data_IF_362758449026
#
_entry.id   IF_362758449026
#
_cell.length_a   1.000
_cell.length_b   1.000
_cell.length_c   1.000
_cell.angle_alpha   90.00
_cell.angle_beta   90.00
_cell.angle_gamma   90.00
#
_symmetry.space_group_name_H-M   'P 1'
#
loop_
_entity.id
_entity.type
_entity.pdbx_description
1 polymer ?
#
# COMPACT_ATOMS: atom_id res chain seq x y z
N UNK A 1 6.29 -23.90 -13.46
CA UNK A 1 5.81 -22.77 -13.85
C UNK A 1 4.85 -23.29 -12.10
N UNK A 2 4.37 -21.06 -11.70
CA UNK A 2 3.78 -21.07 -10.93
C UNK A 2 2.67 -20.28 -11.17
N UNK A 3 1.75 -20.75 -11.48
CA UNK A 3 -0.14 -20.62 -12.58
C UNK A 3 -0.49 -19.59 -11.42
N UNK A 4 -0.25 -19.17 -10.47
CA UNK A 4 -0.78 -18.01 -9.63
C UNK A 4 -0.41 -17.02 -8.42
N UNK A 5 -0.55 -15.80 -8.18
CA UNK A 5 0.20 -15.49 -7.20
C UNK A 5 -1.17 -14.41 -6.09
N UNK A 6 -1.38 -14.33 -4.97
CA UNK A 6 -2.00 -13.69 -4.22
C UNK A 6 -1.79 -12.93 -3.42
N UNK A 7 -2.12 -11.92 -3.02
CA UNK A 7 -1.40 -11.32 -1.19
C UNK A 7 -2.63 -9.76 -0.94
N UNK A 8 -2.26 -9.30 -0.14
CA UNK A 8 -3.03 -8.32 -0.03
C UNK A 8 -2.13 -7.01 0.10
N UNK A 9 -2.45 -6.18 -1.07
CA UNK A 9 -1.73 -5.23 -0.70
C UNK A 9 -2.37 -2.96 -0.69
N UNK A 10 -1.88 -1.92 -0.56
CA UNK A 10 -2.73 -0.79 -0.14
C UNK A 10 -2.38 -0.16 -1.94
N UNK A 11 -3.74 0.32 -2.25
CA UNK A 11 -3.77 1.45 -3.37
C UNK A 11 -3.33 2.43 -2.68
N UNK A 12 -1.60 2.82 -3.28
CA UNK A 12 -0.99 4.08 -3.63
C UNK A 12 -1.83 5.65 -3.97
N UNK A 13 -2.03 5.42 -4.92
CA UNK A 13 -2.69 6.36 -6.23
C UNK A 13 -3.86 5.96 -6.49
N UNK A 14 -5.11 6.79 -6.85
CA UNK A 14 -6.23 6.83 -8.13
C UNK A 14 -6.45 7.69 -8.80
N UNK A 15 -6.84 7.92 -9.63
CA UNK A 15 -7.13 8.85 -10.80
C UNK A 15 -8.46 8.81 -10.78
N UNK A 16 -9.39 9.20 -10.55
CA UNK A 16 -10.94 9.35 -10.99
C UNK A 16 -11.27 10.18 -12.61
N UNK A 17 -10.63 10.10 -12.84
CA UNK A 17 -11.07 11.03 -14.64
C UNK A 17 -10.76 9.89 -15.30
N UNK A 18 -9.84 8.96 -15.24
CA UNK A 18 -9.48 7.40 -16.44
C UNK A 18 -9.60 6.58 -15.25
N UNK A 19 -9.85 6.35 -14.17
CA UNK A 19 -9.53 4.85 -12.87
C UNK A 19 -8.47 4.14 -13.12
N UNK A 20 -7.21 4.98 -13.13
CA UNK A 20 -6.20 4.41 -13.24
C UNK A 20 -5.24 4.78 -11.65
N UNK A 21 -5.01 3.32 -11.61
CA UNK A 21 -4.39 3.05 -9.88
C UNK A 21 -3.19 3.06 -9.93
N UNK A 22 -2.27 2.98 -9.14
CA UNK A 22 -1.25 2.03 -8.93
C UNK A 22 -1.13 1.65 -7.00
N UNK A 23 -0.92 0.28 -7.20
CA UNK A 23 -0.77 -0.13 -5.52
C UNK A 23 0.51 -0.78 -5.66
N UNK A 24 0.77 -0.87 -3.81
CA UNK A 24 1.75 -1.21 -3.41
C UNK A 24 2.96 0.03 -3.54
N UNK A 25 4.24 -0.13 -3.19
CA UNK A 25 5.22 0.48 -3.34
C UNK A 25 6.44 -0.15 -4.26
N UNK A 26 6.01 -1.77 -4.39
CA UNK A 26 6.88 -2.23 -4.99
C UNK A 26 6.49 -3.08 -5.90
N UNK A 27 7.59 -4.08 -6.88
CA UNK A 27 7.53 -5.49 -7.52
C UNK A 27 6.62 -6.62 -6.69
N UNK A 28 5.84 -6.93 -7.34
CA UNK A 28 5.72 -8.18 -7.06
C UNK A 28 6.73 -9.14 -7.51
N UNK A 29 7.47 -10.10 -6.96
CA UNK A 29 8.47 -11.02 -6.99
C UNK A 29 7.83 -12.05 -6.70
N UNK A 30 8.62 -13.44 -7.32
CA UNK A 30 8.99 -14.52 -7.23
C UNK A 30 9.18 -15.10 -5.82
N UNK A 31 8.88 -15.82 -5.14
CA UNK A 31 9.39 -16.06 -3.52
C UNK A 31 10.65 -16.56 -3.19
N UNK A 32 10.69 -17.66 -4.96
CA UNK A 32 11.96 -18.25 -4.53
C UNK A 32 13.21 -18.04 -5.33
N UNK A 33 13.11 -17.48 -6.63
CA UNK A 33 13.71 -16.62 -7.50
C UNK A 33 13.81 -15.00 -7.26
N UNK A 34 12.90 -14.57 -6.61
CA UNK A 34 13.07 -13.46 -6.21
C UNK A 34 12.98 -11.81 -7.34
N UNK A 35 12.42 -13.02 -8.47
CA UNK A 35 12.69 -12.27 -9.68
C UNK A 35 11.27 -11.47 -9.84
N UNK A 36 11.22 -10.22 -10.32
CA UNK A 36 9.84 -9.66 -11.01
C UNK A 36 9.09 -10.92 -11.93
N UNK A 37 7.61 -10.96 -11.37
CA UNK A 37 6.95 -11.80 -12.12
C UNK A 37 6.38 -10.76 -13.33
N UNK A 38 6.35 -11.40 -13.88
CA UNK A 38 5.78 -10.69 -16.10
C UNK A 38 3.95 -11.03 -15.56
N UNK A 39 3.42 -9.58 -15.92
CA UNK A 39 1.98 -10.39 -15.56
C UNK A 39 1.55 -10.07 -17.25
N UNK A 40 1.06 -11.41 -17.43
CA UNK A 40 -0.18 -11.49 -18.38
C UNK A 40 -1.45 -11.42 -18.01
N UNK A 41 -1.77 -11.52 -16.84
CA UNK A 41 -3.27 -11.02 -16.21
C UNK A 41 -3.64 -10.81 -15.34
N UNK A 42 -4.14 -9.64 -14.56
CA UNK A 42 -4.23 -9.85 -13.06
C UNK A 42 -5.43 -8.82 -12.66
N UNK A 43 -5.94 -9.14 -11.32
CA UNK A 43 -6.75 -8.73 -10.87
C UNK A 43 -7.06 -8.09 -9.92
N UNK A 44 -7.40 -6.81 -9.23
CA UNK A 44 -7.62 -6.53 -7.67
C UNK A 44 -9.31 -6.70 -7.40
N UNK A 45 -9.82 -7.38 -6.13
CA UNK A 45 -10.42 -7.40 -5.50
C UNK A 45 -10.42 -6.87 -4.30
N UNK A 46 -11.57 -6.44 -3.46
CA UNK A 46 -11.69 -5.75 -2.44
C UNK A 46 -11.22 -6.76 -1.31
N UNK A 47 -10.43 -6.61 -0.15
CA UNK A 47 -9.94 -7.27 0.82
C UNK A 47 -10.60 -6.50 2.28
N UNK A 48 -10.80 -7.51 3.34
CA UNK A 48 -10.89 -7.15 4.51
C UNK A 48 -9.64 -7.28 5.65
N UNK A 49 -9.22 -6.81 6.02
CA UNK A 49 -8.18 -6.97 7.44
C UNK A 49 -9.16 -7.66 8.58
N UNK A 50 -8.62 -9.11 8.60
CA UNK A 50 -8.89 -9.83 9.80
C UNK A 50 -8.45 -9.55 10.99
N UNK A 51 -7.22 -9.46 10.91
CA UNK A 51 -5.81 -9.62 12.16
C UNK A 51 -4.88 -8.82 11.85
N UNK A 52 -4.39 -8.49 12.77
CA UNK A 52 -2.63 -7.55 12.73
C UNK A 52 -1.67 -8.92 13.03
N UNK A 53 -0.98 -9.58 12.81
CA UNK A 53 0.44 -9.73 13.47
C UNK A 53 0.96 -8.59 13.82
N UNK A 54 1.34 -8.23 15.46
CA UNK A 54 2.21 -7.33 15.72
C UNK A 54 3.77 -7.47 15.22
N UNK A 55 4.46 -6.41 14.79
CA UNK A 55 6.12 -6.68 14.50
C UNK A 55 6.74 -6.59 15.83
N UNK A 56 7.86 -7.67 16.01
CA UNK A 56 8.34 -7.03 17.42
C UNK A 56 9.75 -7.00 16.68
N UNK A 57 10.49 -6.98 17.73
CA UNK A 57 12.42 -6.76 17.62
C UNK A 57 12.86 -8.22 16.99
N UNK A 58 13.08 -7.90 15.23
CA UNK A 58 13.83 -9.12 14.89
C UNK A 58 12.77 -10.13 14.37
N UNK A 59 11.26 -9.81 14.13
CA UNK A 59 10.32 -10.50 13.42
C UNK A 59 9.36 -9.24 12.84
N UNK A 60 9.49 -9.03 11.64
CA UNK A 60 8.24 -8.58 10.46
C UNK A 60 7.20 -8.96 11.65
N UNK A 61 5.90 -7.72 11.16
CA UNK A 61 4.50 -8.36 11.51
C UNK A 61 4.23 -7.89 10.17
N UNK A 62 2.79 -8.37 10.16
CA UNK A 62 1.74 -8.74 8.77
C UNK A 62 0.82 -7.96 9.29
N UNK A 63 -0.10 -7.66 8.11
CA UNK A 63 -2.17 -7.38 7.86
C UNK A 63 -2.53 -8.45 7.51
N UNK A 64 -3.27 -9.33 8.12
CA UNK A 64 -4.03 -10.63 7.77
C UNK A 64 -4.91 -10.42 7.27
N UNK A 65 -5.53 -10.32 5.77
CA UNK A 65 -6.77 -10.11 4.81
C UNK A 65 -7.29 -11.26 4.72
N UNK A 66 -8.59 -11.07 4.56
CA UNK A 66 -9.68 -12.03 3.42
C UNK A 66 -10.18 -11.24 2.03
N UNK A 67 -10.19 -11.64 0.84
CA UNK A 67 -10.42 -11.23 -0.49
C UNK A 67 -12.26 -11.04 0.13
N UNK A 68 -13.02 -10.13 -0.40
CA UNK A 68 -14.23 -10.19 -0.45
C UNK A 68 -15.00 -10.84 -1.61
N UNK A 69 -14.95 -12.11 -1.62
CA UNK A 69 -15.65 -13.02 -2.37
C UNK A 69 -16.70 -12.63 -3.14
N UNK A 70 -17.77 -12.04 -2.47
CA UNK A 70 -18.92 -11.57 -3.05
C UNK A 70 -18.78 -10.11 -3.95
N UNK A 71 -18.13 -9.77 -3.78
CA UNK A 71 -17.69 -8.33 -4.23
C UNK A 71 -17.05 -8.38 -5.80
N UNK A 72 -17.78 -7.61 -7.03
CA UNK A 72 -17.05 -7.55 -8.47
C UNK A 72 -15.65 -7.00 -8.18
N UNK A 73 -15.17 -7.32 -9.35
CA UNK A 73 -13.25 -7.38 -9.46
C UNK A 73 -13.65 -5.89 -9.52
N UNK A 74 -12.72 -4.72 -9.05
CA UNK A 74 -12.32 -3.41 -8.64
C UNK A 74 -11.40 -2.78 -9.71
N UNK A 75 -10.77 -3.74 -10.70
CA UNK A 75 -9.72 -3.61 -12.01
C UNK A 75 -9.01 -4.76 -11.92
N UNK A 76 -8.21 -4.47 -13.11
CA UNK A 76 -7.28 -4.98 -13.83
C UNK A 76 -5.75 -5.09 -13.38
N UNK A 77 -5.01 -5.72 -13.30
CA UNK A 77 -3.65 -5.31 -13.30
C UNK A 77 -2.67 -5.51 -14.46
N UNK A 78 -2.38 -4.35 -15.12
CA UNK A 78 -1.59 -4.03 -16.59
C UNK A 78 0.20 -4.57 -16.76
N UNK A 79 0.70 -4.12 -15.51
CA UNK A 79 2.11 -3.95 -15.16
C UNK A 79 2.47 -4.35 -13.63
N UNK A 80 3.49 -5.03 -13.52
CA UNK A 80 4.53 -5.18 -12.58
C UNK A 80 5.68 -4.52 -12.81
N UNK A 81 5.80 -3.41 -11.73
CA UNK A 81 7.22 -2.57 -11.96
C UNK A 81 7.84 -2.55 -10.88
N UNK A 82 9.07 -1.87 -11.19
CA UNK A 82 9.86 -1.80 -9.58
C UNK A 82 9.28 -0.77 -9.28
N UNK A 83 8.34 -0.48 -9.25
CA UNK A 83 7.84 1.12 -8.20
C UNK A 83 5.96 0.67 -7.59
N UNK A 84 5.99 -0.38 -8.16
CA UNK A 84 4.41 -1.34 -7.49
C UNK A 84 3.76 -1.81 -9.08
N UNK A 85 2.51 -1.65 -8.37
CA UNK A 85 1.69 -2.77 -9.89
C UNK A 85 0.69 -1.57 -10.63
N UNK A 86 0.47 -1.67 -11.59
CA UNK A 86 -0.47 -0.65 -12.05
C UNK A 86 -1.96 -1.22 -13.16
N UNK A 87 -2.86 -0.37 -13.26
CA UNK A 87 -3.70 -0.91 -14.01
C UNK A 87 -5.08 0.46 -14.08
N UNK A 88 -6.05 -0.30 -14.38
CA UNK A 88 -7.55 0.25 -14.45
C UNK A 88 -8.86 -0.21 -13.63
N UNK A 89 -9.53 0.97 -12.76
CA UNK A 89 -10.52 0.26 -12.10
C UNK A 89 -11.38 0.06 -12.95
N UNK A 90 -12.22 -0.40 -12.86
CA UNK A 90 -13.74 -1.06 -13.55
C UNK A 90 -14.63 -0.34 -13.03
N UNK A 91 -14.56 0.13 -11.69
CA UNK A 91 -15.39 0.76 -10.60
C UNK A 91 -15.04 1.99 -10.05
N UNK A 92 -15.52 3.13 -10.12
CA UNK A 92 -14.97 4.42 -8.78
C UNK A 92 -14.69 3.77 -7.36
N UNK A 93 -13.54 3.60 -7.15
CA UNK A 93 -12.52 3.54 -5.70
C UNK A 93 -13.10 4.73 -5.20
N UNK A 94 -13.40 4.65 -3.54
CA UNK A 94 -14.20 5.76 -2.96
C UNK A 94 -13.31 5.37 -1.79
N UNK A 95 -12.98 6.65 -1.38
CA UNK A 95 -12.47 6.81 0.30
C UNK A 95 -12.70 7.49 1.31
N UNK A 96 -13.19 6.84 2.32
CA UNK A 96 -14.17 6.95 3.52
C UNK A 96 -13.08 8.84 4.17
N UNK A 97 -12.07 9.02 4.54
CA UNK A 97 -11.72 9.66 4.77
C UNK A 97 -11.30 11.35 3.71
N UNK A 98 -11.28 11.08 2.28
CA UNK A 98 -10.61 12.09 1.15
C UNK A 98 -11.70 11.79 0.20
N UNK A 99 -13.18 12.66 0.26
CA UNK A 99 -14.10 12.46 -0.52
C UNK A 99 -13.66 13.47 -2.35
N UNK A 100 -12.62 14.01 -2.05
CA UNK A 100 -12.73 15.06 -3.33
C UNK A 100 -10.62 14.37 -3.42
N UNK A 101 -10.32 14.43 -4.51
CA UNK A 101 -8.96 14.44 -5.03
C UNK A 101 -8.18 15.12 -4.41
N UNK A 102 -7.02 14.65 -4.08
CA UNK A 102 -5.64 15.13 -3.09
C UNK A 102 -4.56 15.54 -4.09
N UNK A 103 -3.76 17.05 -4.14
CA UNK A 103 -2.95 16.93 -5.15
C UNK A 103 -1.55 16.33 -4.50
N UNK A 104 -0.81 15.79 -5.37
CA UNK A 104 0.30 14.80 -5.42
C UNK A 104 1.83 16.09 -5.10
N UNK A 105 2.42 15.49 -4.10
CA UNK A 105 3.59 16.26 -3.73
C UNK A 105 4.63 16.04 -4.78
N UNK A 106 5.43 17.41 -4.81
CA UNK A 106 7.06 16.58 -5.50
C UNK A 106 7.77 16.65 -4.30
N UNK A 107 8.59 16.17 -4.60
CA UNK A 107 9.95 15.63 -3.64
C UNK A 107 10.32 17.06 -2.59
N UNK A 108 10.34 18.04 -3.67
CA UNK A 108 10.75 19.42 -2.90
C UNK A 108 10.25 19.42 -2.02
N UNK A 109 8.30 19.12 -2.14
CA UNK A 109 7.76 19.86 -0.92
C UNK A 109 7.86 18.97 0.04
N UNK A 110 7.86 17.78 0.02
CA UNK A 110 8.32 17.29 1.43
C UNK A 110 9.15 17.31 2.45
N UNK A 111 8.74 17.93 4.07
CA UNK A 111 9.56 18.37 4.97
C UNK A 111 9.35 17.12 6.00
N UNK A 112 10.81 17.27 6.71
CA UNK A 112 11.01 16.66 7.90
C UNK A 112 10.20 17.31 9.20
N UNK A 113 9.25 16.41 10.04
CA UNK A 113 8.45 16.93 10.99
C UNK A 113 7.15 15.92 10.82
N UNK A 114 6.24 16.65 11.66
CA UNK A 114 4.96 15.90 11.95
C UNK A 114 4.38 15.91 10.53
N UNK A 115 3.03 14.12 10.60
CA UNK A 115 2.70 13.76 9.05
C UNK A 115 1.50 12.93 9.67
N UNK A 116 0.88 12.75 8.77
CA UNK A 116 -0.42 11.82 8.90
C UNK A 116 -0.06 10.18 7.81
N UNK A 117 -0.06 9.28 7.89
CA UNK A 117 -0.29 8.12 7.26
C UNK A 117 -1.96 7.50 7.00
N UNK A 118 -2.64 6.98 6.04
CA UNK A 118 -3.55 6.43 6.07
C UNK A 118 -3.00 5.29 5.86
N UNK A 119 -4.11 4.40 6.96
CA UNK A 119 -3.65 2.42 6.29
C UNK A 119 -4.95 2.11 7.32
N UNK A 120 -5.30 0.75 7.28
CA UNK A 120 -6.50 0.00 7.23
C UNK A 120 -5.86 -1.18 8.19
N UNK A 121 -6.51 -1.37 9.59
CA UNK A 121 -6.06 -2.57 10.31
C UNK A 121 -6.71 -2.78 10.81
N UNK A 122 -8.09 -2.72 11.11
CA UNK A 122 -8.90 -3.57 11.00
C UNK A 122 -10.15 -3.79 9.90
N UNK A 123 -11.19 -4.15 9.34
CA UNK A 123 -12.21 -4.51 8.87
C UNK A 123 -11.47 -3.56 7.30
N UNK A 124 -12.21 -2.61 6.55
CA UNK A 124 -12.25 -1.98 5.32
C UNK A 124 -12.74 -0.77 6.23
N UNK A 125 -12.05 0.08 7.28
CA UNK A 125 -12.05 1.53 7.73
C UNK A 125 -10.56 1.58 7.46
N UNK A 126 -10.52 2.68 6.42
CA UNK A 126 -9.59 3.41 6.13
C UNK A 126 -9.56 4.32 7.45
N UNK A 127 -8.18 4.22 8.55
CA UNK A 127 -7.91 5.68 9.36
C UNK A 127 -6.72 6.41 9.28
N UNK A 128 -6.54 7.19 9.56
CA UNK A 128 -5.40 8.25 10.06
C UNK A 128 -4.56 8.28 11.30
N UNK A 129 -2.91 7.68 10.76
CA UNK A 129 -2.32 7.94 12.07
C UNK A 129 -1.23 8.84 12.13
N UNK A 130 -0.90 9.20 13.58
CA UNK A 130 0.02 10.49 13.54
C UNK A 130 1.63 9.56 13.08
N UNK A 131 2.06 10.08 12.16
CA UNK A 131 3.76 10.11 12.28
C UNK A 131 4.52 11.57 12.45
N UNK A 132 6.17 11.00 12.41
CA UNK A 132 7.19 11.28 12.14
C UNK A 132 8.03 11.57 11.06
N UNK A 133 8.04 11.96 9.73
CA UNK A 133 9.08 12.33 9.06
C UNK A 133 10.67 12.67 9.84
N UNK A 134 11.29 11.56 10.10
CA UNK A 134 12.89 11.74 11.07
C UNK A 134 13.73 12.11 10.21
N UNK A 135 13.68 11.53 8.63
CA UNK A 135 14.73 12.17 7.75
C UNK A 135 14.38 11.69 6.32
N UNK A 136 14.93 12.93 5.13
CA UNK A 136 14.38 12.98 4.50
C UNK A 136 15.80 12.51 3.28
N UNK A 137 15.83 11.98 2.41
CA UNK A 137 17.16 10.85 1.77
C UNK A 137 17.21 12.43 0.53
N UNK A 138 17.44 13.00 -0.20
CA UNK A 138 17.47 13.46 -1.20
C UNK A 138 18.23 12.17 -2.14
N UNK A 139 17.21 12.09 -3.71
CA UNK A 139 17.17 11.37 -4.52
C UNK A 139 17.40 12.25 -5.98
N UNK A 140 18.75 11.81 -6.78
CA UNK A 140 18.82 12.04 -7.75
C UNK A 140 18.34 11.11 -9.08
N UNK A 141 17.92 9.90 -8.43
CA UNK A 141 16.94 8.77 -9.31
C UNK A 141 16.28 8.43 -8.62
N UNK A 142 15.06 7.86 -9.05
CA UNK A 142 14.01 7.07 -8.30
C UNK A 142 14.55 5.96 -7.86
N UNK A 143 14.58 5.59 -6.10
CA UNK A 143 15.12 4.68 -5.30
C UNK A 143 13.36 4.67 -4.23
N UNK A 144 13.21 3.19 -3.49
CA UNK A 144 12.74 2.81 -2.23
C UNK A 144 13.10 3.73 -1.59
N UNK A 145 14.26 3.77 -1.08
CA UNK A 145 14.55 4.54 0.34
C UNK A 145 14.67 5.83 0.07
N UNK A 146 13.47 6.81 -0.06
CA UNK A 146 13.44 8.13 -0.03
C UNK A 146 13.25 8.56 1.49
N UNK A 147 12.88 7.96 2.66
CA UNK A 147 12.49 8.78 3.95
C UNK A 147 12.52 7.77 4.95
N UNK A 148 12.99 8.27 5.92
CA UNK A 148 12.72 7.30 7.14
C UNK A 148 11.47 8.38 8.23
N UNK A 149 10.61 7.04 8.54
CA UNK A 149 9.55 7.79 9.14
C UNK A 149 9.09 6.71 10.30
N UNK A 150 8.82 7.21 11.05
CA UNK A 150 8.38 6.21 12.76
C UNK A 150 6.80 6.52 12.47
N UNK A 151 6.31 5.94 13.20
CA UNK A 151 4.65 6.06 13.94
C UNK A 151 4.77 6.28 15.10
N UNK A 152 4.11 7.40 15.29
CA UNK A 152 3.65 8.22 16.50
C UNK A 152 2.26 7.69 17.38
N UNK A 153 1.77 7.63 16.53
CA UNK A 153 0.17 7.35 16.94
C UNK A 153 0.32 6.21 17.99
N UNK A 154 -0.47 6.03 19.30
CA UNK A 154 -0.34 5.46 20.43
C UNK A 154 -1.62 3.94 19.61
N UNK A 155 -2.84 4.30 19.24
CA UNK A 155 -3.31 3.01 18.84
C UNK A 155 -2.95 2.39 17.94
N UNK A 156 -2.32 3.25 16.48
CA UNK A 156 -1.78 1.98 15.47
C UNK A 156 -0.29 1.41 16.16
N UNK A 157 1.00 1.56 17.38
CA UNK A 157 1.80 0.93 17.87
C UNK A 157 1.19 -0.03 18.58
N UNK A 158 0.17 0.14 19.61
CA UNK A 158 -0.68 -1.12 20.31
C UNK A 158 -0.97 -2.15 18.85
N UNK A 159 -1.89 -1.62 18.70
CA UNK A 159 -2.12 -2.97 17.50
C UNK A 159 -1.28 -3.76 16.42
N UNK A 160 0.00 -2.78 16.04
CA UNK A 160 0.92 -3.31 15.33
C UNK A 160 2.46 -3.21 15.20
N UNK A 161 2.77 -2.79 16.63
CA UNK A 161 3.88 -2.81 17.00
C UNK A 161 4.71 -1.91 16.32
N UNK A 162 4.39 -1.25 15.59
CA UNK A 162 5.01 0.00 14.11
C UNK A 162 4.45 -0.26 12.90
N UNK A 163 5.47 -0.58 11.99
CA UNK A 163 5.32 -0.68 10.32
C UNK A 163 5.33 -2.15 9.96
N UNK A 164 4.22 -2.43 9.87
CA UNK A 164 4.29 -4.45 9.61
C UNK A 164 3.84 -4.43 7.78
N UNK A 165 3.71 -5.23 7.94
CA UNK A 165 4.08 -6.09 5.65
C UNK A 165 2.41 -5.58 5.57
N UNK A 166 2.17 -5.83 4.47
CA UNK A 166 0.97 -5.48 3.81
C UNK A 166 0.48 -3.66 4.05
N UNK A 167 1.16 -3.26 4.63
CA UNK A 167 1.17 -1.48 4.68
C UNK A 167 1.55 -0.83 3.76
N UNK A 168 2.54 -1.53 2.88
CA UNK A 168 3.11 -0.56 2.00
C UNK A 168 2.51 -0.03 0.71
N UNK A 169 2.29 0.77 0.96
CA UNK A 169 1.66 1.88 -0.34
C UNK A 169 2.49 3.27 -1.23
#
# INVERSE_FOLDING_TARGET
IRDSTAGVGTLTFYCPLNGAYGALGHPITDIDTGEMLSVSSGKIVPSKIISVQPGVRGKPGELRGLFIESEDELGNISKNTACGIYGVASKKIENNIYTEPISVAFQSDIKEGPAKILTTVDGTDVKSYDIVIEKLTNQAKPNPKSMIIRITDPELLQKTGGIVQGMSG
#
